data_IF_666566524098
#
_entry.id   IF_666566524098
#
_cell.length_a   1.000
_cell.length_b   1.000
_cell.length_c   1.000
_cell.angle_alpha   90.00
_cell.angle_beta   90.00
_cell.angle_gamma   90.00
#
_symmetry.space_group_name_H-M   'P 1'
#
loop_
_entity.id
_entity.type
_entity.pdbx_description
1 polymer ?
#
# COMPACT_ATOMS: atom_id res chain seq x y z
N UNK A 1 37.53 24.20 -30.18
CA UNK A 1 37.25 24.86 -28.63
C UNK A 1 36.68 25.02 -28.10
N UNK A 2 35.82 23.86 -27.07
CA UNK A 2 34.32 24.28 -26.09
C UNK A 2 35.42 25.65 -25.06
N UNK A 3 35.16 27.08 -24.84
CA UNK A 3 35.66 27.50 -23.75
C UNK A 3 35.31 26.88 -22.63
N UNK A 4 36.92 27.37 -21.99
CA UNK A 4 37.20 26.98 -20.57
C UNK A 4 35.94 27.33 -19.32
N UNK A 5 35.82 28.43 -19.68
CA UNK A 5 34.69 28.69 -18.45
C UNK A 5 33.50 27.62 -18.81
N UNK A 6 32.48 27.72 -19.70
CA UNK A 6 31.88 26.57 -20.45
C UNK A 6 32.34 24.90 -20.05
N UNK A 7 32.95 24.72 -19.60
CA UNK A 7 33.47 23.06 -19.01
C UNK A 7 33.54 23.30 -17.84
N UNK A 8 34.16 24.50 -17.19
CA UNK A 8 34.09 24.88 -15.70
C UNK A 8 32.52 24.49 -15.55
N UNK A 9 31.69 25.23 -15.74
CA UNK A 9 30.51 25.37 -15.41
C UNK A 9 29.67 23.96 -15.71
N UNK A 10 29.63 22.82 -16.71
CA UNK A 10 29.69 22.10 -16.42
C UNK A 10 29.95 20.98 -15.59
N UNK A 11 31.40 21.20 -15.58
CA UNK A 11 31.22 19.99 -14.22
C UNK A 11 30.72 20.17 -13.08
N UNK A 12 30.87 21.74 -12.67
CA UNK A 12 30.39 22.18 -11.52
C UNK A 12 28.90 21.49 -11.47
N UNK A 13 28.07 21.46 -12.60
CA UNK A 13 26.67 21.61 -12.27
C UNK A 13 26.53 20.00 -12.44
N UNK A 14 27.26 19.36 -13.40
CA UNK A 14 27.26 17.86 -13.17
C UNK A 14 27.87 17.15 -11.35
N UNK A 15 28.97 17.77 -10.89
CA UNK A 15 29.11 17.49 -9.22
C UNK A 15 27.80 17.99 -8.68
N UNK A 16 27.37 18.72 -8.83
CA UNK A 16 26.04 18.98 -7.82
C UNK A 16 25.16 18.61 -8.31
N UNK A 17 24.29 18.50 -9.16
CA UNK A 17 23.56 17.24 -9.60
C UNK A 17 23.48 15.63 -9.63
N UNK A 18 24.64 15.38 -9.54
CA UNK A 18 25.27 13.94 -8.90
C UNK A 18 25.09 13.94 -7.70
N UNK A 19 25.97 14.82 -7.03
CA UNK A 19 25.88 14.59 -5.31
C UNK A 19 24.03 14.71 -4.78
N UNK A 20 23.43 15.58 -5.42
CA UNK A 20 21.77 15.86 -5.02
C UNK A 20 20.52 14.24 -5.37
N UNK A 21 21.65 14.19 -6.59
CA UNK A 21 21.13 12.80 -6.89
C UNK A 21 20.75 11.25 -5.91
N UNK A 22 22.29 11.30 -5.85
CA UNK A 22 23.08 10.11 -4.99
C UNK A 22 22.71 10.31 -3.74
N UNK A 23 22.38 11.52 -2.80
CA UNK A 23 21.98 11.86 -2.02
C UNK A 23 20.54 11.13 -1.47
N UNK A 24 19.85 11.81 -2.75
CA UNK A 24 18.10 11.36 -2.61
C UNK A 24 18.25 9.34 -2.96
N UNK A 25 18.92 8.94 -3.71
CA UNK A 25 18.80 7.42 -3.94
C UNK A 25 19.56 6.75 -2.75
N UNK A 26 20.25 7.24 -1.93
CA UNK A 26 21.04 6.78 -0.52
C UNK A 26 19.67 7.06 0.80
N UNK A 27 19.18 7.99 0.53
CA UNK A 27 18.06 7.89 1.06
C UNK A 27 16.33 7.83 1.37
N UNK A 28 16.89 7.69 0.05
CA UNK A 28 15.58 6.45 -0.19
C UNK A 28 15.80 4.94 0.27
N UNK A 29 16.81 4.62 -0.37
CA UNK A 29 17.02 2.97 0.17
C UNK A 29 16.79 2.94 1.48
N UNK A 30 17.28 4.35 2.31
CA UNK A 30 17.79 3.79 3.97
C UNK A 30 16.23 3.69 4.60
N UNK A 31 15.47 4.91 4.39
CA UNK A 31 14.35 4.72 4.40
C UNK A 31 13.60 3.05 4.49
N UNK A 32 13.61 2.87 3.56
CA UNK A 32 12.98 1.31 2.76
C UNK A 32 13.77 1.10 3.87
N UNK A 33 15.30 0.64 4.17
CA UNK A 33 14.97 -0.16 5.08
C UNK A 33 15.15 -0.22 6.43
N UNK A 34 15.00 0.95 6.83
CA UNK A 34 14.16 1.25 8.16
C UNK A 34 12.96 1.23 8.50
N UNK A 35 12.06 1.24 7.31
CA UNK A 35 10.78 0.31 7.47
C UNK A 35 10.36 -1.04 7.51
N UNK A 36 11.58 -1.48 6.86
CA UNK A 36 11.31 -2.76 6.55
C UNK A 36 11.69 -3.65 8.17
N UNK A 37 13.00 -3.31 8.63
CA UNK A 37 13.21 -3.37 10.14
C UNK A 37 12.08 -3.16 10.97
N UNK A 38 11.76 -1.88 11.17
CA UNK A 38 10.43 -1.61 12.18
C UNK A 38 9.51 -2.23 11.93
N UNK A 39 9.04 -2.54 10.71
CA UNK A 39 7.80 -3.67 10.09
C UNK A 39 8.07 -4.90 11.18
N UNK A 40 9.17 -5.41 10.62
CA UNK A 40 9.71 -6.73 11.01
C UNK A 40 9.66 -6.87 12.93
N UNK A 41 10.39 -6.01 13.12
CA UNK A 41 9.98 -5.64 14.92
C UNK A 41 9.04 -5.16 15.25
N UNK A 42 7.92 -4.24 14.57
CA UNK A 42 6.55 -4.24 14.99
C UNK A 42 6.23 -6.00 15.05
N UNK A 43 6.08 -6.84 13.95
CA UNK A 43 5.57 -7.92 13.85
C UNK A 43 5.89 -8.92 14.75
N UNK A 44 7.01 -8.45 15.47
CA UNK A 44 7.80 -9.51 16.70
C UNK A 44 7.07 -9.29 17.97
N UNK A 45 7.34 -7.96 18.28
CA UNK A 45 6.80 -7.27 19.66
C UNK A 45 4.96 -6.77 19.71
N UNK A 46 4.57 -6.57 18.48
CA UNK A 46 3.26 -6.38 18.62
C UNK A 46 2.17 -7.29 18.86
N UNK A 47 1.16 -6.78 19.56
CA UNK A 47 -0.16 -8.06 19.95
C UNK A 47 -0.96 -8.50 18.68
N UNK A 48 -1.01 -9.74 18.18
CA UNK A 48 -2.26 -10.02 16.87
C UNK A 48 -3.32 -9.50 17.47
N UNK A 49 -3.82 -8.52 16.19
CA UNK A 49 -5.15 -8.09 15.95
C UNK A 49 -6.16 -8.92 16.58
N UNK A 50 -6.71 -8.53 17.32
CA UNK A 50 -7.52 -9.54 17.82
C UNK A 50 -8.95 -9.55 16.88
N UNK A 51 -9.86 -8.31 16.29
CA UNK A 51 -10.50 -8.51 15.17
C UNK A 51 -10.54 -9.78 13.74
N UNK A 52 -9.16 -9.72 13.27
CA UNK A 52 -8.82 -11.00 12.88
C UNK A 52 -7.59 -12.10 13.00
N UNK A 53 -7.80 -11.70 14.28
CA UNK A 53 -6.90 -13.10 14.33
C UNK A 53 -5.52 -13.59 14.08
N UNK A 54 -5.02 -12.28 14.28
CA UNK A 54 -3.72 -12.50 13.41
C UNK A 54 -3.45 -12.18 11.64
N UNK A 55 -4.70 -13.04 11.27
CA UNK A 55 -4.81 -13.07 9.65
C UNK A 55 -4.30 -11.96 8.77
N UNK A 56 -4.65 -10.40 8.88
CA UNK A 56 -4.72 -9.47 8.03
C UNK A 56 -5.99 -9.21 7.02
N UNK A 57 -6.38 -10.45 7.08
CA UNK A 57 -7.96 -10.40 6.07
C UNK A 57 -8.89 -11.68 6.76
N UNK A 58 -10.46 -11.09 6.59
CA UNK A 58 -11.48 -12.29 6.72
C UNK A 58 -12.30 -12.33 5.86
N UNK A 59 -13.21 -12.85 5.99
CA UNK A 59 -13.87 -13.32 4.51
C UNK A 59 -14.40 -12.45 4.56
N UNK A 60 -15.27 -11.42 3.30
CA UNK A 60 -15.85 -10.26 3.31
C UNK A 60 -16.83 -10.17 3.81
N UNK A 61 -17.25 -9.32 4.62
CA UNK A 61 -18.76 -9.61 5.18
C UNK A 61 -19.69 -9.07 4.90
N UNK A 62 -19.71 -8.21 3.70
CA UNK A 62 -20.83 -7.55 2.55
C UNK A 62 -20.98 -9.18 2.32
N UNK A 63 -20.45 -9.23 1.53
CA UNK A 63 -20.92 -10.89 0.23
C UNK A 63 -21.02 -12.47 0.89
N UNK A 64 -20.30 -12.04 2.19
CA UNK A 64 -19.93 -13.38 3.39
C UNK A 64 -19.00 -14.73 2.64
N UNK A 65 -18.43 -14.32 1.12
CA UNK A 65 -17.76 -15.09 0.14
C UNK A 65 -18.09 -15.66 -0.86
N UNK A 66 -19.50 -14.91 -1.17
CA UNK A 66 -20.27 -15.00 -2.28
C UNK A 66 -19.88 -14.38 -3.68
N UNK A 67 -18.72 -13.63 -3.41
CA UNK A 67 -18.26 -13.31 -4.28
C UNK A 67 -19.19 -11.82 -4.78
N UNK A 68 -20.20 -11.96 -5.09
CA UNK A 68 -21.47 -11.00 -5.96
C UNK A 68 -22.50 -10.66 -4.33
N UNK A 69 -23.33 -9.51 -4.77
CA UNK A 69 -24.34 -9.31 -3.94
C UNK A 69 -25.66 -9.21 -4.30
N UNK A 70 -26.85 -9.20 -3.72
CA UNK A 70 -28.17 -8.77 -4.84
C UNK A 70 -27.98 -7.53 -4.09
N UNK A 71 -28.00 -6.46 -4.75
CA UNK A 71 -28.78 -5.16 -4.09
C UNK A 71 -29.06 -4.28 -5.35
N UNK A 72 -30.21 -3.31 -4.71
CA UNK A 72 -30.72 -2.62 -5.58
C UNK A 72 -30.92 -1.08 -5.09
N UNK A 73 -30.44 -0.39 -5.91
CA UNK A 73 -30.88 1.35 -5.31
C UNK A 73 -32.05 1.94 -5.06
N UNK A 74 -33.27 1.43 -6.35
CA UNK A 74 -34.30 1.65 -5.69
C UNK A 74 -35.32 0.72 -4.15
N UNK A 75 -36.18 1.40 -3.71
CA UNK A 75 -37.13 1.08 -2.47
C UNK A 75 -37.54 -0.25 -3.06
N UNK A 76 -37.77 -0.35 -4.13
CA UNK A 76 -38.79 -1.54 -4.71
C UNK A 76 -38.36 -1.90 -6.09
N UNK A 77 -37.80 -2.81 -6.03
CA UNK A 77 -36.96 -3.18 -7.48
C UNK A 77 -37.42 -4.21 -8.25
N UNK A 78 -37.98 -3.04 -8.89
CA UNK A 78 -38.71 -4.64 -10.65
C UNK A 78 -37.90 -6.14 -10.86
N UNK A 79 -36.85 -5.59 -10.86
CA UNK A 79 -35.26 -6.94 -10.41
C UNK A 79 -34.11 -6.57 -9.51
N UNK A 80 -33.73 -7.55 -8.98
CA UNK A 80 -32.41 -7.71 -8.46
C UNK A 80 -31.65 -8.31 -9.38
N UNK A 81 -30.17 -7.42 -10.00
CA UNK A 81 -28.93 -8.66 -10.69
C UNK A 81 -27.92 -8.36 -9.55
N UNK A 82 -27.32 -9.86 -9.66
CA UNK A 82 -25.91 -9.92 -8.75
C UNK A 82 -24.90 -8.98 -9.48
N UNK A 83 -24.84 -8.17 -8.17
CA UNK A 83 -23.44 -7.69 -8.75
C UNK A 83 -22.08 -8.08 -7.89
N UNK A 84 -21.24 -8.09 -8.86
CA UNK A 84 -20.02 -7.61 -8.20
C UNK A 84 -19.55 -7.46 -7.01
N UNK A 85 -19.13 -7.86 -5.53
CA UNK A 85 -19.26 -7.63 -4.27
C UNK A 85 -18.17 -6.34 -4.47
N UNK A 86 -18.28 -5.05 -4.05
CA UNK A 86 -17.69 -3.24 -3.76
C UNK A 86 -16.72 -3.59 -2.52
N UNK A 87 -17.03 -4.73 -1.85
CA UNK A 87 -16.28 -4.36 -0.65
C UNK A 87 -15.22 -5.71 -0.96
N UNK A 88 -15.19 -6.40 -1.89
CA UNK A 88 -14.05 -7.64 -2.10
C UNK A 88 -13.25 -7.21 -3.33
N UNK A 89 -14.03 -6.47 -4.42
CA UNK A 89 -13.96 -7.05 -5.53
C UNK A 89 -13.89 -8.50 -6.09
N UNK A 90 -14.60 -9.30 -6.26
CA UNK A 90 -15.17 -10.53 -5.98
C UNK A 90 -13.70 -11.28 -5.39
N UNK A 91 -12.99 -11.02 -4.77
CA UNK A 91 -12.04 -11.69 -4.33
C UNK A 91 -12.20 -12.14 -3.20
N UNK A 92 -13.64 -12.77 -2.37
CA UNK A 92 -14.38 -13.00 -1.79
C UNK A 92 -13.94 -12.76 0.25
N UNK A 93 -12.39 -12.52 0.04
CA UNK A 93 -11.87 -11.77 1.50
C UNK A 93 -11.83 -10.35 1.83
N UNK A 94 -11.79 -9.96 2.85
CA UNK A 94 -11.56 -8.11 2.61
C UNK A 94 -10.80 -8.10 3.74
N UNK A 95 -9.46 -6.90 3.78
CA UNK A 95 -8.75 -6.37 4.25
C UNK A 95 -9.36 -6.04 5.92
N UNK A 96 -8.61 -6.53 6.91
CA UNK A 96 -9.20 -6.23 8.22
C UNK A 96 -8.84 -4.60 8.09
N UNK A 97 -9.93 -3.86 8.37
CA UNK A 97 -9.69 -2.35 8.80
C UNK A 97 -8.95 -1.99 10.07
N UNK A 98 -8.88 -3.19 10.82
CA UNK A 98 -8.57 -2.86 12.30
C UNK A 98 -7.02 -2.63 12.34
N UNK A 99 -6.29 -3.44 11.61
CA UNK A 99 -4.97 -3.57 11.81
C UNK A 99 -4.55 -3.19 10.23
N UNK A 100 -5.03 -2.87 9.39
CA UNK A 100 -5.19 -2.43 7.79
C UNK A 100 -4.32 -3.83 7.13
N UNK A 101 -4.21 -4.90 6.92
CA UNK A 101 -4.02 -5.78 6.72
C UNK A 101 -2.77 -6.75 7.59
N UNK A 102 -2.15 -5.93 8.29
CA UNK A 102 -0.48 -6.28 8.81
C UNK A 102 -0.62 -7.47 9.76
N UNK A 103 -2.17 -7.45 10.70
CA UNK A 103 -2.44 -8.84 11.34
C UNK A 103 -2.04 -8.52 12.77
N UNK A 104 -1.48 -7.44 13.16
CA UNK A 104 -0.75 -7.18 14.68
C UNK A 104 -1.64 -5.63 14.60
N UNK A 105 -1.58 -5.19 16.06
CA UNK A 105 -1.91 -3.56 16.83
C UNK A 105 -0.58 -3.33 17.18
#
# INVERSE_FOLDING_TARGET
>A
MIPKPLRALATGTAVVLGGIFALNLVSSATIGALRLATEAKRRKDALPCRSCRGKGFYICRLCKGNATIEWSPLYDPVAINPCLCPTCDGNRIQRCLNCLGKGYN
#
